data_IF_019767320911
#
_entry.id   IF_019767320911
#
_cell.length_a   1.000
_cell.length_b   1.000
_cell.length_c   1.000
_cell.angle_alpha   90.00
_cell.angle_beta   90.00
_cell.angle_gamma   90.00
#
_symmetry.space_group_name_H-M   'P 1'
#
loop_
_entity.id
_entity.type
_entity.pdbx_description
1 polymer ?
#
# COMPACT_ATOMS: atom_id res chain seq x y z
N UNK A 1 26.78 -1.43 11.83
CA UNK A 1 26.96 -0.17 12.68
C UNK A 1 28.00 0.64 12.34
N UNK A 2 29.20 0.00 12.20
CA UNK A 2 30.02 1.19 11.94
C UNK A 2 30.47 1.57 10.65
N UNK A 3 29.87 1.12 9.21
CA UNK A 3 29.30 2.08 8.05
C UNK A 3 28.69 3.10 8.41
N UNK A 4 27.55 3.19 8.99
CA UNK A 4 26.52 4.02 9.18
C UNK A 4 26.71 4.99 9.99
N UNK A 5 27.43 4.95 11.34
CA UNK A 5 28.23 5.44 11.73
C UNK A 5 28.77 6.43 11.44
N UNK A 6 30.14 5.98 10.88
CA UNK A 6 30.96 6.66 9.77
C UNK A 6 30.03 8.11 8.63
N UNK A 7 29.00 7.26 8.13
CA UNK A 7 28.14 8.18 7.26
C UNK A 7 27.69 9.42 7.56
N UNK A 8 26.70 9.02 8.84
CA UNK A 8 26.17 10.07 9.66
C UNK A 8 27.01 11.31 10.15
N UNK A 9 28.19 10.51 10.83
CA UNK A 9 29.22 11.46 10.73
C UNK A 9 30.03 12.72 9.99
N UNK A 10 30.02 12.02 9.06
CA UNK A 10 30.48 12.87 7.68
C UNK A 10 29.44 13.68 7.49
N UNK A 11 28.35 13.37 6.94
CA UNK A 11 27.06 14.33 6.85
C UNK A 11 26.84 15.68 7.96
N UNK A 12 26.82 15.04 9.39
CA UNK A 12 26.52 16.01 9.90
C UNK A 12 28.10 16.66 10.17
N UNK A 13 28.73 16.69 9.56
CA UNK A 13 30.57 17.70 9.95
C UNK A 13 30.41 18.16 8.68
N UNK A 14 29.48 17.97 7.61
CA UNK A 14 29.64 19.02 6.20
C UNK A 14 28.36 19.89 6.75
N UNK A 15 27.79 19.62 7.63
CA UNK A 15 26.23 20.47 7.64
C UNK A 15 26.42 21.25 8.93
N UNK A 16 27.73 21.52 9.65
CA UNK A 16 27.87 22.35 11.46
C UNK A 16 28.34 23.54 10.66
N UNK A 17 28.70 23.53 9.42
CA UNK A 17 29.02 25.39 9.37
C UNK A 17 27.50 25.83 9.28
N UNK A 18 27.06 25.28 8.37
CA UNK A 18 25.60 25.88 7.73
C UNK A 18 24.72 25.71 9.17
N UNK A 19 24.72 25.10 9.90
CA UNK A 19 23.31 24.84 10.86
C UNK A 19 23.03 23.62 10.51
N UNK A 20 22.85 23.07 9.72
CA UNK A 20 21.91 22.29 8.61
C UNK A 20 21.22 21.09 9.14
N UNK A 21 19.89 20.85 8.96
CA UNK A 21 19.30 20.14 9.62
C UNK A 21 19.48 18.67 8.45
N UNK A 22 19.64 16.98 9.25
CA UNK A 22 20.01 16.01 8.47
C UNK A 22 18.60 15.28 8.49
N UNK A 23 18.16 15.38 7.71
CA UNK A 23 17.72 13.79 7.53
C UNK A 23 17.69 12.83 7.11
N UNK A 24 17.37 11.38 7.85
CA UNK A 24 18.14 10.54 8.01
C UNK A 24 17.21 9.10 8.01
N UNK A 25 16.78 8.52 6.78
CA UNK A 25 16.14 7.75 6.34
C UNK A 25 16.24 6.57 7.16
N UNK A 26 14.69 5.90 7.90
CA UNK A 26 15.10 4.55 8.51
C UNK A 26 14.83 3.44 7.69
N UNK A 27 16.19 3.24 6.54
CA UNK A 27 15.27 2.07 5.82
C UNK A 27 16.44 1.39 5.86
N UNK A 28 16.23 -0.25 5.61
CA UNK A 28 17.17 -0.91 5.62
C UNK A 28 16.95 -1.72 4.83
N UNK A 29 18.13 -2.29 4.19
CA UNK A 29 18.44 -3.64 2.86
C UNK A 29 19.10 -4.47 3.79
N UNK A 30 19.40 -4.74 4.74
CA UNK A 30 19.75 -5.83 5.19
C UNK A 30 19.63 -7.34 4.41
N UNK A 31 19.90 -8.37 4.26
CA UNK A 31 18.87 -9.97 4.44
C UNK A 31 19.44 -10.31 5.86
N UNK A 32 18.18 -10.39 6.68
CA UNK A 32 18.33 -10.87 7.72
C UNK A 32 17.46 -12.14 7.48
N UNK A 33 17.31 -13.09 8.12
CA UNK A 33 15.96 -14.14 8.26
C UNK A 33 15.11 -13.81 9.26
N UNK A 34 15.60 -12.39 9.72
CA UNK A 34 14.42 -12.01 10.14
C UNK A 34 13.22 -11.58 9.79
N UNK A 35 11.81 -11.55 9.96
CA UNK A 35 10.73 -11.10 8.83
C UNK A 35 10.93 -9.77 8.59
N UNK A 36 10.86 -9.08 7.76
CA UNK A 36 10.86 -7.73 6.81
C UNK A 36 10.26 -6.49 7.72
N UNK A 37 9.05 -6.88 8.10
CA UNK A 37 8.56 -5.75 8.78
C UNK A 37 9.05 -5.61 10.39
N UNK A 38 10.06 -6.00 10.71
CA UNK A 38 10.93 -5.94 11.68
C UNK A 38 12.47 -4.86 11.83
N UNK A 39 12.67 -5.15 10.72
CA UNK A 39 14.03 -5.19 10.36
C UNK A 39 14.61 -3.64 10.24
N UNK A 40 13.75 -2.81 10.16
CA UNK A 40 13.68 -1.24 10.23
C UNK A 40 13.62 -1.04 11.75
N UNK A 41 12.81 -1.20 12.65
CA UNK A 41 13.08 -1.19 14.40
C UNK A 41 13.87 -1.40 14.84
N UNK A 42 14.26 -2.87 14.57
CA UNK A 42 15.62 -3.68 15.31
C UNK A 42 17.07 -3.19 15.09
N UNK A 43 16.94 -1.95 14.12
CA UNK A 43 17.99 -1.44 13.60
C UNK A 43 17.63 -0.06 14.45
N UNK A 44 16.71 0.42 14.15
CA UNK A 44 16.81 2.10 14.42
C UNK A 44 16.48 2.25 15.92
N UNK A 45 15.78 1.41 16.56
CA UNK A 45 15.05 1.06 18.07
C UNK A 45 16.72 1.32 18.81
N UNK A 46 17.26 0.41 18.76
CA UNK A 46 18.74 0.65 19.67
C UNK A 46 19.55 1.97 19.65
N UNK A 47 19.16 2.59 18.55
CA UNK A 47 20.03 3.80 18.25
C UNK A 47 19.09 5.53 18.65
N UNK A 48 18.06 5.25 19.50
CA UNK A 48 17.18 5.87 20.30
C UNK A 48 18.21 6.94 21.17
N UNK A 49 18.15 8.19 21.03
CA UNK A 49 18.73 9.08 21.69
C UNK A 49 20.13 9.33 21.18
N UNK A 50 20.71 8.26 20.25
CA UNK A 50 22.21 8.55 19.96
C UNK A 50 22.59 9.38 19.08
N UNK A 51 21.46 9.77 18.18
CA UNK A 51 21.74 10.71 17.08
C UNK A 51 21.97 12.30 17.45
N UNK A 52 22.42 13.14 17.05
CA UNK A 52 22.52 14.13 16.71
C UNK A 52 21.70 15.48 17.12
N UNK A 53 21.73 16.13 17.96
CA UNK A 53 20.74 17.22 17.71
C UNK A 53 19.84 18.12 16.41
N UNK A 54 20.60 17.74 15.62
CA UNK A 54 20.36 18.35 14.35
C UNK A 54 19.68 17.28 13.44
N UNK A 55 19.73 16.02 13.70
CA UNK A 55 19.27 14.75 12.77
C UNK A 55 17.86 14.62 13.28
N UNK A 56 16.88 14.12 12.30
CA UNK A 56 15.68 13.70 12.47
C UNK A 56 15.35 12.74 11.72
N UNK A 57 14.91 11.57 12.21
CA UNK A 57 14.92 10.37 11.44
C UNK A 57 13.74 10.22 10.58
N UNK A 58 13.70 9.59 9.33
CA UNK A 58 12.82 9.82 8.63
C UNK A 58 12.04 8.28 8.41
N UNK A 59 10.56 8.11 8.59
CA UNK A 59 10.79 7.13 8.88
C UNK A 59 9.43 6.71 7.84
N UNK A 60 9.02 5.81 7.03
CA UNK A 60 7.56 5.42 6.32
C UNK A 60 6.37 5.22 7.21
N UNK A 61 5.56 5.83 6.89
CA UNK A 61 4.43 5.26 7.04
C UNK A 61 3.96 3.83 8.09
N UNK A 62 4.28 3.06 6.85
CA UNK A 62 4.31 1.56 7.39
C UNK A 62 5.78 0.98 7.54
N UNK A 63 5.97 -0.56 8.19
CA UNK A 63 6.42 -1.02 8.39
C UNK A 63 7.45 -1.54 7.22
N UNK A 64 6.98 -2.00 6.17
CA UNK A 64 8.38 -2.53 4.68
C UNK A 64 7.79 -1.42 3.82
N UNK A 65 6.43 -0.89 2.98
CA UNK A 65 6.90 -0.05 2.19
C UNK A 65 5.63 0.57 1.61
N UNK A 66 5.11 1.67 1.44
CA UNK A 66 3.65 2.46 0.61
C UNK A 66 3.23 1.08 0.12
N UNK A 67 2.85 -0.11 0.34
CA UNK A 67 2.00 -0.80 0.23
C UNK A 67 0.38 -0.17 0.28
N UNK A 68 -0.56 -1.28 -0.62
CA UNK A 68 -2.01 -0.18 -0.58
C UNK A 68 -2.66 0.11 0.83
N UNK A 69 -2.29 -0.91 1.77
CA UNK A 69 -2.44 -0.73 3.79
C UNK A 69 -1.58 -1.60 3.78
N UNK A 70 -0.92 -0.84 5.10
CA UNK A 70 0.24 -1.36 6.16
C UNK A 70 0.04 -0.67 7.38
N UNK A 71 0.27 -1.83 8.82
CA UNK A 71 -0.39 -0.85 10.14
C UNK A 71 0.97 0.02 10.06
N UNK A 72 0.33 1.03 10.55
CA UNK A 72 1.92 2.03 10.94
C UNK A 72 3.45 1.61 11.52
N UNK A 73 4.29 2.43 11.11
CA UNK A 73 5.64 2.13 11.67
C UNK A 73 5.35 1.79 13.10
N UNK A 74 6.15 0.57 13.66
CA UNK A 74 6.24 0.49 15.58
C UNK A 74 7.14 1.64 15.76
N UNK A 75 8.31 2.27 14.91
CA UNK A 75 9.35 3.12 15.49
C UNK A 75 8.26 4.25 15.84
N UNK A 76 7.56 4.75 15.64
CA UNK A 76 6.94 6.03 16.18
C UNK A 76 6.44 6.14 17.28
N UNK A 77 6.21 4.99 17.82
CA UNK A 77 5.66 4.17 19.05
C UNK A 77 7.12 4.25 19.82
N UNK A 78 8.55 3.57 19.87
CA UNK A 78 9.46 3.05 19.90
C UNK A 78 10.33 4.44 20.38
N UNK A 79 11.02 5.04 19.20
CA UNK A 79 11.80 6.30 19.38
C UNK A 79 11.25 7.57 20.29
N UNK A 80 11.66 7.48 21.55
CA UNK A 80 11.31 8.99 22.39
C UNK A 80 12.14 9.76 22.59
N UNK A 81 13.56 9.96 22.08
CA UNK A 81 14.82 10.24 22.24
C UNK A 81 15.13 11.44 21.13
N UNK A 82 14.97 10.49 19.81
CA UNK A 82 15.24 11.32 18.96
C UNK A 82 13.90 11.28 18.06
N UNK A 83 14.10 13.15 17.17
CA UNK A 83 13.01 13.34 16.81
C UNK A 83 12.67 12.55 14.85
N UNK A 84 11.37 12.07 14.87
CA UNK A 84 10.97 11.57 14.04
C UNK A 84 10.23 12.70 13.30
N UNK A 85 10.32 12.20 11.68
CA UNK A 85 9.11 12.28 11.07
C UNK A 85 9.03 11.60 9.85
N UNK A 86 7.59 11.69 9.68
CA UNK A 86 6.75 10.79 8.90
C UNK A 86 7.22 11.20 7.07
N UNK A 87 7.08 9.19 6.80
CA UNK A 87 7.81 10.03 5.07
C UNK A 87 6.25 8.95 4.44
N UNK A 88 5.66 9.86 3.55
CA UNK A 88 4.61 9.51 2.17
C UNK A 88 5.07 9.32 1.18
N UNK A 89 4.58 8.02 0.51
CA UNK A 89 4.74 7.97 -0.75
C UNK A 89 3.67 9.19 -1.64
N UNK A 90 4.01 9.96 -2.32
CA UNK A 90 2.85 10.95 -3.01
C UNK A 90 2.36 10.36 -4.28
N UNK A 91 3.60 9.42 -4.99
CA UNK A 91 3.16 8.26 -6.28
C UNK A 91 2.77 7.30 -5.69
N UNK A 92 2.18 6.87 -6.95
CA UNK A 92 1.46 5.61 -6.69
C UNK A 92 1.76 3.99 -7.02
N UNK A 93 3.07 4.02 -6.81
CA UNK A 93 4.48 2.47 -6.59
C UNK A 93 3.30 1.36 -7.00
N UNK A 94 2.79 1.45 -6.00
CA UNK A 94 2.24 0.32 -5.41
C UNK A 94 0.71 -0.06 -5.65
N UNK A 95 0.28 1.22 -6.11
CA UNK A 95 -1.18 1.11 -6.45
C UNK A 95 -1.89 1.65 -8.24
N UNK A 96 -1.09 0.89 -8.78
CA UNK A 96 -1.05 0.88 -10.23
C UNK A 96 -0.73 2.10 -10.81
N UNK A 97 0.90 2.51 -10.37
CA UNK A 97 1.70 3.39 -11.05
C UNK A 97 0.71 4.34 -11.70
N UNK A 98 0.25 5.26 -11.06
CA UNK A 98 -0.58 6.24 -11.25
C UNK A 98 -1.72 6.10 -12.89
N UNK A 99 -2.17 5.28 -12.99
CA UNK A 99 -2.98 4.72 -13.82
C UNK A 99 -4.02 4.85 -13.63
N UNK A 100 -4.49 4.17 -11.98
CA UNK A 100 -5.54 3.70 -11.17
C UNK A 100 -5.63 4.81 -10.36
N UNK A 101 -6.88 5.52 -10.27
CA UNK A 101 -7.58 6.45 -9.14
C UNK A 101 -7.19 5.74 -7.92
N UNK A 102 -6.05 6.62 -6.94
CA UNK A 102 -6.27 6.34 -5.57
C UNK A 102 -6.17 7.50 -4.87
N UNK A 103 -7.64 7.88 -3.91
CA UNK A 103 -6.61 8.99 -3.33
C UNK A 103 -6.53 8.59 -2.06
N UNK A 104 -4.76 9.27 -1.64
CA UNK A 104 -4.60 8.66 -0.56
C UNK A 104 -4.72 9.43 1.00
N UNK A 105 -5.70 10.66 0.86
CA UNK A 105 -5.65 11.57 2.07
C UNK A 105 -6.32 10.88 3.50
N UNK A 106 -7.35 9.72 2.78
CA UNK A 106 -7.96 8.81 3.71
C UNK A 106 -6.90 8.06 4.52
N UNK A 107 -5.81 7.14 3.77
CA UNK A 107 -4.57 6.35 4.01
C UNK A 107 -4.28 7.20 5.16
N UNK A 108 -3.66 8.32 4.91
CA UNK A 108 -2.96 9.30 5.70
C UNK A 108 -3.74 9.97 6.75
N UNK A 109 -4.73 9.82 7.24
CA UNK A 109 -5.41 10.19 7.93
C UNK A 109 -5.66 9.21 8.94
N UNK A 110 -5.51 7.86 8.59
CA UNK A 110 -5.47 6.71 9.22
C UNK A 110 -4.32 6.37 10.15
N UNK A 111 -3.32 7.25 9.58
CA UNK A 111 -1.79 6.77 10.35
C UNK A 111 -1.62 8.32 11.21
N UNK A 112 -2.53 9.30 11.12
CA UNK A 112 -2.42 10.29 12.12
C UNK A 112 -3.55 9.95 12.85
N UNK A 113 -4.75 8.97 13.08
CA UNK A 113 -5.20 8.73 13.93
C UNK A 113 -4.07 7.56 15.55
N UNK A 114 -3.16 7.03 14.74
CA UNK A 114 -1.95 6.45 15.58
C UNK A 114 -0.81 7.18 15.80
N UNK A 115 -0.65 8.03 14.99
CA UNK A 115 0.64 8.92 15.57
C UNK A 115 -0.05 10.01 15.78
N UNK A 116 0.35 10.66 16.48
CA UNK A 116 -0.04 12.19 16.85
C UNK A 116 1.08 13.04 16.16
N UNK A 117 -0.36 14.00 15.44
CA UNK A 117 1.01 15.32 14.93
C UNK A 117 2.24 15.89 15.35
N UNK A 118 1.53 15.91 16.35
CA UNK A 118 2.47 17.20 17.86
C UNK A 118 3.70 16.33 18.20
N UNK A 119 3.96 15.11 17.81
CA UNK A 119 5.09 14.25 18.32
C UNK A 119 6.01 14.21 17.12
N UNK A 120 5.42 14.86 16.02
CA UNK A 120 6.27 14.56 14.57
C UNK A 120 7.20 15.80 14.60
N UNK A 121 8.33 15.58 14.08
CA UNK A 121 8.97 17.01 13.91
C UNK A 121 8.93 17.72 12.14
N UNK A 122 8.31 16.80 11.61
CA UNK A 122 7.68 17.10 10.58
C UNK A 122 7.77 16.29 9.63
N UNK A 123 6.97 16.30 8.01
CA UNK A 123 6.39 14.98 7.81
C UNK A 123 7.53 15.44 6.24
N UNK A 124 7.19 14.40 5.77
CA UNK A 124 7.95 14.01 4.35
C UNK A 124 7.29 13.66 2.89
N UNK A 125 7.16 13.83 1.86
CA UNK A 125 6.49 13.71 0.84
C UNK A 125 8.02 13.13 0.01
N UNK A 126 7.68 11.75 -0.56
CA UNK A 126 8.77 11.56 -1.54
C UNK A 126 7.96 10.92 -3.06
N UNK A 127 8.31 11.33 -3.93
CA UNK A 127 7.15 11.38 -5.18
C UNK A 127 8.36 10.43 -6.45
N UNK A 128 7.92 9.77 -7.24
CA UNK A 128 8.90 9.76 -8.45
C UNK A 128 7.55 10.55 -9.62
N UNK A 129 8.48 11.27 -10.33
CA UNK A 129 8.29 12.14 -11.12
C UNK A 129 7.86 12.04 -12.47
N UNK A 130 6.87 11.80 -13.48
CA UNK A 130 7.53 12.22 -15.18
C UNK A 130 7.25 13.22 -16.22
N UNK A 131 7.30 13.07 -17.13
CA UNK A 131 7.20 14.08 -18.01
C UNK A 131 5.82 14.34 -18.64
N UNK A 132 5.46 13.67 -18.38
CA UNK A 132 3.43 14.20 -18.42
C UNK A 132 2.77 15.54 -18.44
N UNK A 133 2.32 16.09 -18.79
CA UNK A 133 1.59 17.55 -18.55
C UNK A 133 1.33 17.85 -17.22
N UNK A 134 0.84 16.76 -16.29
CA UNK A 134 0.21 17.00 -15.03
C UNK A 134 1.41 16.57 -14.04
N UNK A 135 2.60 15.62 -14.44
CA UNK A 135 3.47 15.47 -14.15
C UNK A 135 3.35 14.08 -12.89
N UNK A 136 2.44 13.85 -12.92
CA UNK A 136 1.77 12.50 -12.13
C UNK A 136 0.94 11.69 -12.77
N UNK A 137 1.12 11.39 -13.70
CA UNK A 137 0.35 10.28 -14.97
C UNK A 137 -0.76 10.62 -14.99
N UNK A 138 -1.80 11.05 -13.61
CA UNK A 138 -3.03 10.89 -13.83
C UNK A 138 -3.47 12.44 -13.00
N UNK A 139 -5.00 12.36 -13.79
CA UNK A 139 -5.20 13.91 -12.95
C UNK A 139 -5.64 13.73 -11.63
N UNK A 140 -6.60 13.01 -11.43
CA UNK A 140 -6.69 12.37 -9.67
C UNK A 140 -5.41 12.42 -8.90
N UNK A 141 -4.39 12.33 -9.72
CA UNK A 141 -2.82 12.10 -8.55
C UNK A 141 -2.69 13.23 -7.97
N UNK A 142 -2.87 14.18 -8.83
CA UNK A 142 -2.30 15.92 -8.55
C UNK A 142 -3.33 16.30 -7.24
N UNK A 143 -4.34 15.51 -6.87
CA UNK A 143 -5.20 15.22 -6.06
C UNK A 143 -4.24 15.22 -4.34
N UNK A 144 -3.48 13.95 -4.17
CA UNK A 144 -2.43 13.62 -3.17
C UNK A 144 -1.41 14.82 -3.32
N UNK A 145 -1.05 15.11 -4.02
CA UNK A 145 0.14 16.21 -3.96
C UNK A 145 -0.25 17.57 -3.08
N UNK A 146 -1.90 17.71 -3.47
CA UNK A 146 -2.59 19.06 -3.09
C UNK A 146 -3.05 18.50 -1.46
N UNK A 147 -3.40 17.29 -1.57
CA UNK A 147 -3.86 16.63 -0.01
C UNK A 147 -2.61 16.36 0.89
N UNK A 148 -1.32 15.83 0.75
CA UNK A 148 0.01 16.00 0.91
C UNK A 148 0.30 17.30 1.66
N UNK A 149 0.44 18.82 0.81
CA UNK A 149 0.58 20.03 1.58
C UNK A 149 -0.39 20.25 2.15
N UNK A 150 -1.50 19.65 2.33
CA UNK A 150 -2.74 20.89 3.48
C UNK A 150 -2.74 19.54 4.34
N UNK A 151 -2.56 18.48 4.59
CA UNK A 151 -2.15 17.70 5.46
C UNK A 151 -1.27 18.04 6.71
N UNK A 152 0.11 18.27 5.70
CA UNK A 152 1.54 18.97 6.68
C UNK A 152 1.38 19.80 6.88
N UNK A 153 0.25 20.84 6.33
CA UNK A 153 0.71 22.17 6.99
C UNK A 153 -0.70 22.37 8.17
N UNK A 154 -1.99 21.54 8.42
CA UNK A 154 -2.85 21.52 8.62
C UNK A 154 -3.50 19.70 9.20
N UNK A 155 -2.72 18.54 9.84
CA UNK A 155 -3.19 17.92 10.17
C UNK A 155 -4.60 17.22 10.38
N UNK A 156 -4.86 18.00 11.09
CA UNK A 156 -6.36 17.99 11.64
C UNK A 156 -8.06 18.20 10.42
N UNK A 157 -7.07 18.70 9.16
CA UNK A 157 -8.24 18.70 8.03
C UNK A 157 -8.44 17.39 7.53
N UNK A 158 -10.21 17.54 7.04
CA UNK A 158 -10.54 15.72 6.97
C UNK A 158 -10.21 15.38 5.34
N UNK A 159 -10.01 14.70 4.99
CA UNK A 159 -10.27 14.27 3.61
C UNK A 159 -11.14 14.53 2.48
N UNK A 160 -12.22 14.48 3.22
CA UNK A 160 -13.45 15.22 2.50
C UNK A 160 -13.44 16.49 2.37
N UNK A 161 -12.87 17.16 2.84
CA UNK A 161 -12.90 18.94 2.79
C UNK A 161 -11.72 19.35 2.09
N UNK A 162 -10.66 18.30 2.17
CA UNK A 162 -9.49 18.83 1.17
C UNK A 162 -9.90 18.15 -0.36
N UNK A 163 -10.52 17.09 -0.07
CA UNK A 163 -11.20 16.64 -1.60
C UNK A 163 -12.19 17.88 -2.25
N UNK A 164 -13.11 18.43 -1.39
CA UNK A 164 -14.13 19.72 -1.53
C UNK A 164 -13.15 20.71 -2.54
N UNK A 165 -11.90 21.30 -1.76
CA UNK A 165 -10.99 22.47 -2.14
C UNK A 165 -10.60 22.01 -3.49
N UNK A 166 -10.10 20.63 -3.34
CA UNK A 166 -9.48 20.33 -4.53
C UNK A 166 -10.27 20.33 -5.89
N UNK A 167 -11.55 19.88 -5.72
CA UNK A 167 -12.55 19.24 -6.81
C UNK A 167 -13.18 20.80 -7.31
N UNK A 168 -13.06 21.59 -6.41
CA UNK A 168 -13.72 23.27 -6.53
C UNK A 168 -12.61 23.96 -7.58
N UNK A 169 -11.06 24.09 -7.13
CA UNK A 169 -9.78 24.52 -7.66
C UNK A 169 -9.68 23.77 -9.25
N UNK A 170 -10.19 22.60 -8.68
CA UNK A 170 -9.70 22.15 -10.48
C UNK A 170 -10.74 22.00 -11.58
N UNK A 171 -11.72 21.70 -11.06
CA UNK A 171 -12.92 22.06 -12.23
C UNK A 171 -14.04 22.61 -11.97
N UNK A 172 -14.16 23.07 -11.21
CA UNK A 172 -14.79 24.66 -10.86
C UNK A 172 -16.27 24.59 -9.72
N UNK A 173 -16.99 25.16 -10.12
CA UNK A 173 -18.23 24.76 -9.38
C UNK A 173 -19.04 23.85 -10.19
N UNK A 174 -19.39 23.06 -9.71
CA UNK A 174 -20.35 21.95 -10.38
C UNK A 174 -21.57 21.91 -9.49
N UNK A 175 -22.92 21.63 -10.31
CA UNK A 175 -24.07 21.13 -9.50
C UNK A 175 -23.74 19.64 -8.15
N UNK A 176 -24.44 20.18 -6.81
CA UNK A 176 -24.44 19.42 -5.62
C UNK A 176 -24.27 18.58 -5.49
N UNK A 177 -24.84 17.35 -6.16
CA UNK A 177 -25.45 16.34 -6.61
C UNK A 177 -23.76 15.79 -7.31
N UNK A 178 -23.18 16.04 -8.47
CA UNK A 178 -22.08 15.95 -8.92
C UNK A 178 -21.07 16.20 -8.63
N UNK A 179 -20.81 17.40 -7.21
CA UNK A 179 -19.54 17.26 -6.22
C UNK A 179 -19.54 16.42 -5.13
N UNK A 180 -20.73 16.14 -5.04
CA UNK A 180 -20.72 14.79 -3.93
C UNK A 180 -20.41 13.29 -4.43
N UNK A 181 -21.16 13.02 -5.85
CA UNK A 181 -20.69 11.81 -6.34
C UNK A 181 -18.65 11.50 -6.33
N UNK A 182 -18.20 13.18 -6.99
CA UNK A 182 -17.11 12.63 -7.72
C UNK A 182 -16.22 13.01 -6.22
N UNK A 183 -16.45 13.29 -5.29
CA UNK A 183 -16.08 13.59 -3.64
C UNK A 183 -16.16 12.37 -3.00
N UNK A 184 -17.12 11.65 -3.21
CA UNK A 184 -17.70 10.18 -2.88
C UNK A 184 -16.62 9.02 -3.27
N UNK A 185 -16.32 9.33 -5.19
CA UNK A 185 -15.58 8.33 -5.53
C UNK A 185 -14.18 8.78 -4.96
N UNK A 186 -13.52 10.05 -5.36
CA UNK A 186 -12.26 10.25 -4.46
C UNK A 186 -11.80 9.35 -2.97
N UNK A 187 -12.99 9.82 -2.45
CA UNK A 187 -13.10 8.90 -0.84
C UNK A 187 -12.89 7.59 -1.18
N UNK A 188 -13.64 7.46 -1.69
CA UNK A 188 -13.99 5.46 -1.84
C UNK A 188 -12.73 4.73 -2.64
N UNK A 189 -12.00 5.65 -3.45
CA UNK A 189 -11.28 5.01 -4.18
C UNK A 189 -9.62 4.31 -3.87
N UNK A 190 -9.05 4.48 -2.61
CA UNK A 190 -8.18 4.11 -2.14
C UNK A 190 -8.54 2.83 -1.53
N UNK A 191 -9.84 2.63 -0.74
CA UNK A 191 -10.21 1.19 -0.20
C UNK A 191 -10.95 0.50 -1.47
N UNK A 192 -11.16 1.21 -2.85
CA UNK A 192 -11.19 0.10 -3.88
C UNK A 192 -10.20 -0.39 -4.30
N UNK A 193 -9.12 0.06 -4.35
CA UNK A 193 -7.96 -0.20 -4.60
C UNK A 193 -7.31 -1.64 -3.42
N UNK A 194 -7.40 -1.02 -2.49
CA UNK A 194 -6.95 -1.93 -1.59
C UNK A 194 -7.80 -3.66 -1.63
N UNK A 195 -9.18 -3.39 -2.24
CA UNK A 195 -10.03 -4.50 -1.93
C UNK A 195 -9.77 -5.57 -3.44
N UNK A 196 -9.20 -5.02 -4.36
CA UNK A 196 -8.93 -5.48 -5.79
C UNK A 196 -7.18 -6.07 -5.78
N UNK A 197 -6.76 -5.49 -5.10
CA UNK A 197 -5.49 -5.85 -4.65
C UNK A 197 -4.81 -6.92 -3.61
N UNK A 198 -5.29 -5.88 -2.43
CA UNK A 198 -4.79 -6.63 -1.37
C UNK A 198 -5.37 -6.45 -0.18
N UNK A 199 -6.34 -7.02 -0.31
CA UNK A 199 -7.37 -7.18 0.92
C UNK A 199 -7.00 -7.93 1.90
N UNK A 200 -7.36 -7.20 3.75
CA UNK A 200 -7.22 -8.19 4.66
C UNK A 200 -6.14 -8.39 5.22
N UNK A 201 -4.86 -7.32 4.63
CA UNK A 201 -4.32 -7.28 5.13
C UNK A 201 -2.75 -8.34 4.33
N UNK A 202 -3.52 -8.57 3.16
CA UNK A 202 -2.35 -8.81 2.10
C UNK A 202 -1.52 -7.90 1.33
N UNK A 203 -0.25 -8.28 1.35
CA UNK A 203 0.22 -7.65 0.82
C UNK A 203 1.57 -7.98 -0.31
N UNK A 204 2.53 -7.11 -0.70
CA UNK A 204 3.60 -7.52 -1.81
C UNK A 204 3.12 -8.77 -2.99
N UNK A 205 2.69 -9.01 -3.53
CA UNK A 205 1.60 -9.59 -4.01
C UNK A 205 1.55 -9.35 -5.75
N UNK A 206 2.47 -8.12 -6.04
CA UNK A 206 2.45 -7.67 -6.89
C UNK A 206 3.48 -8.58 -8.50
N UNK A 207 3.98 -8.22 -9.18
CA UNK A 207 4.36 -8.37 -10.38
C UNK A 207 6.07 -8.33 -9.99
N UNK A 208 6.78 -9.02 -10.44
CA UNK A 208 8.24 -8.60 -10.28
C UNK A 208 9.17 -7.79 -11.09
N UNK A 209 9.62 -7.22 -10.18
CA UNK A 209 10.72 -6.16 -10.68
C UNK A 209 10.08 -4.84 -10.85
N UNK A 210 8.73 -4.78 -10.98
CA UNK A 210 8.18 -3.59 -11.50
C UNK A 210 6.81 -2.90 -10.43
N UNK A 211 6.13 -4.20 -9.79
CA UNK A 211 5.28 -3.44 -8.94
C UNK A 211 3.58 -3.18 -9.48
N UNK A 212 3.39 -3.86 -10.82
CA UNK A 212 2.42 -3.69 -11.80
C UNK A 212 1.32 -4.91 -12.33
N UNK A 213 0.21 -4.93 -11.71
CA UNK A 213 -0.44 -6.24 -11.83
C UNK A 213 -0.15 -7.48 -10.64
N UNK A 214 -0.67 -8.44 -10.46
CA UNK A 214 -0.88 -9.31 -9.87
C UNK A 214 0.35 -10.27 -10.24
N UNK A 215 0.92 -11.40 -9.28
CA UNK A 215 1.99 -12.09 -9.40
C UNK A 215 2.13 -12.94 -8.45
N UNK A 216 0.95 -13.51 -7.50
CA UNK A 216 0.80 -14.34 -6.54
C UNK A 216 1.82 -15.48 -6.61
N UNK A 217 1.94 -16.22 -7.62
CA UNK A 217 3.00 -17.56 -8.24
C UNK A 217 4.51 -17.09 -8.31
N UNK A 218 4.46 -16.10 -7.91
CA UNK A 218 6.32 -15.30 -8.51
C UNK A 218 7.10 -16.02 -7.73
N UNK A 219 7.98 -17.08 -8.01
CA UNK A 219 8.98 -17.80 -7.71
C UNK A 219 10.21 -17.68 -8.06
N UNK A 220 11.12 -16.70 -8.05
CA UNK A 220 12.61 -17.11 -8.60
C UNK A 220 13.60 -17.71 -7.30
N UNK A 221 14.35 -18.93 -8.28
CA UNK A 221 15.26 -19.68 -7.67
C UNK A 221 16.51 -18.52 -7.22
N UNK A 222 17.04 -18.57 -5.44
CA UNK A 222 18.06 -17.98 -5.49
C UNK A 222 17.61 -16.77 -5.07
N UNK A 223 16.59 -15.70 -5.51
CA UNK A 223 16.00 -14.45 -5.17
C UNK A 223 15.77 -14.34 -3.02
N UNK A 224 16.07 -13.29 -3.03
CA UNK A 224 15.67 -13.15 -1.26
C UNK A 224 14.26 -13.07 -1.38
N UNK A 225 13.84 -14.17 -0.22
CA UNK A 225 12.30 -14.24 0.18
C UNK A 225 11.98 -13.28 0.69
N UNK A 226 12.24 -12.21 0.80
CA UNK A 226 11.47 -10.69 1.30
C UNK A 226 11.43 -10.11 0.14
N UNK A 227 11.24 -10.47 -1.25
CA UNK A 227 11.09 -10.28 -2.48
C UNK A 227 10.20 -11.01 -3.24
N UNK A 228 9.51 -11.97 -2.76
CA UNK A 228 8.71 -12.69 -3.51
C UNK A 228 7.38 -12.61 -2.66
N UNK A 229 6.53 -13.29 -3.28
CA UNK A 229 5.28 -12.77 -2.96
C UNK A 229 4.68 -14.05 -1.93
N UNK A 230 5.21 -15.07 -2.40
CA UNK A 230 5.30 -16.37 -1.70
C UNK A 230 5.70 -16.16 0.13
N UNK A 231 6.57 -15.47 -0.08
CA UNK A 231 6.98 -15.10 1.76
C UNK A 231 5.92 -14.02 2.21
N UNK A 232 5.25 -12.84 1.65
CA UNK A 232 4.17 -12.57 1.97
C UNK A 232 3.23 -13.50 2.31
N UNK A 233 2.14 -14.01 0.88
CA UNK A 233 0.89 -14.73 1.92
C UNK A 233 0.63 -15.98 2.15
N UNK A 234 2.53 -16.81 1.84
CA UNK A 234 2.11 -18.04 2.22
C UNK A 234 1.07 -18.78 2.40
N UNK A 235 0.24 -18.68 1.37
CA UNK A 235 -0.58 -19.54 0.85
C UNK A 235 -0.59 -21.21 1.30
N UNK A 236 -0.89 -22.04 1.64
CA UNK A 236 -1.17 -22.91 1.72
C UNK A 236 -2.44 -23.81 2.30
N UNK A 237 -2.12 -25.58 2.45
CA UNK A 237 -3.67 -26.23 2.22
C UNK A 237 -4.40 -25.93 3.56
N UNK A 238 -3.88 -25.03 4.34
CA UNK A 238 -4.06 -25.07 5.87
C UNK A 238 -5.02 -23.43 6.38
N UNK A 239 -4.25 -21.88 5.23
CA UNK A 239 -4.22 -21.02 5.23
C UNK A 239 -3.81 -20.08 4.87
N UNK A 240 -3.89 -18.67 4.84
CA UNK A 240 -2.80 -17.73 3.94
C UNK A 240 -2.76 -16.78 4.88
N UNK A 241 -1.53 -15.79 4.72
CA UNK A 241 -1.20 -14.36 5.55
C UNK A 241 -0.03 -15.07 6.37
N UNK A 242 0.50 -14.07 6.84
CA UNK A 242 1.80 -13.92 7.94
C UNK A 242 1.98 -14.42 9.17
N UNK A 243 2.33 -15.09 9.58
CA UNK A 243 2.16 -15.55 11.36
C UNK A 243 3.47 -14.37 12.01
N UNK A 244 2.73 -13.04 12.14
CA UNK A 244 3.46 -11.86 13.23
C UNK A 244 3.00 -11.93 14.68
N UNK A 245 2.46 -12.61 14.87
CA UNK A 245 1.84 -12.97 16.47
C UNK A 245 3.03 -13.42 16.81
N UNK A 246 2.64 -13.31 18.49
CA UNK A 246 3.68 -13.37 19.42
C UNK A 246 3.77 -15.62 19.41
N UNK A 247 3.66 -16.08 18.42
CA UNK A 247 3.40 -17.71 18.11
C UNK A 247 4.35 -17.68 16.77
N UNK A 248 4.33 -16.36 16.02
CA UNK A 248 5.08 -16.63 14.83
C UNK A 248 6.66 -15.45 14.60
N UNK A 249 6.23 -14.66 13.93
CA UNK A 249 7.68 -13.78 14.06
C UNK A 249 7.89 -12.92 15.13
N UNK A 250 6.63 -13.01 16.03
CA UNK A 250 6.68 -11.56 17.17
C UNK A 250 6.79 -10.38 16.85
N UNK A 251 6.39 -9.58 15.82
CA UNK A 251 6.45 -8.75 14.96
C UNK A 251 5.66 -8.00 15.72
N UNK A 252 4.64 -8.39 16.71
CA UNK A 252 3.46 -7.79 17.33
C UNK A 252 4.05 -7.08 18.64
N UNK A 253 5.06 -7.94 19.35
CA UNK A 253 5.80 -6.83 20.21
C UNK A 253 6.61 -5.76 20.50
N UNK A 254 6.40 -5.54 18.70
CA UNK A 254 7.42 -4.01 18.23
C UNK A 254 6.33 -3.01 18.81
N UNK A 255 4.64 -2.93 18.70
CA UNK A 255 4.00 -1.70 19.04
C UNK A 255 3.66 -1.83 20.71
N UNK A 256 2.94 -0.53 20.96
CA UNK A 256 2.57 -0.28 22.25
C UNK A 256 1.76 -1.64 22.65
N UNK A 257 2.07 -1.72 24.18
CA UNK A 257 0.92 -2.93 24.61
C UNK A 257 -0.25 -3.20 24.23
N UNK A 258 -1.05 -1.86 24.33
CA UNK A 258 -2.54 -2.20 24.41
C UNK A 258 -2.92 -3.09 22.84
N UNK A 259 -2.06 -2.01 21.61
CA UNK A 259 -2.15 -2.53 20.07
C UNK A 259 -1.54 -3.97 19.87
N UNK A 260 0.02 -4.12 20.74
CA UNK A 260 -0.09 -5.20 20.69
C UNK A 260 -1.04 -6.55 20.82
N UNK A 261 -1.18 -6.68 22.29
CA UNK A 261 -2.44 -7.19 22.32
C UNK A 261 -3.31 -7.25 21.47
N UNK A 262 -3.94 -6.65 21.03
CA UNK A 262 -5.22 -6.26 20.01
C UNK A 262 -4.80 -7.19 18.75
N UNK A 263 -3.47 -6.71 18.05
CA UNK A 263 -2.82 -7.08 17.17
C UNK A 263 -2.30 -8.97 17.13
N UNK A 264 -1.92 -9.22 18.51
CA UNK A 264 -1.97 -10.81 18.94
C UNK A 264 -2.99 -11.96 18.74
N UNK A 265 -3.81 -11.31 19.01
CA UNK A 265 -5.47 -12.11 19.38
C UNK A 265 -6.02 -11.78 18.09
N UNK A 266 -6.16 -13.29 17.16
CA UNK A 266 -6.92 -13.17 16.00
C UNK A 266 -8.38 -12.51 15.66
N UNK A 267 -8.79 -13.06 16.38
CA UNK A 267 -10.47 -12.28 17.62
C UNK A 267 -10.43 -10.68 17.62
N UNK A 268 -9.02 -10.37 17.92
CA UNK A 268 -9.44 -8.90 18.43
C UNK A 268 -8.70 -8.09 17.23
N UNK A 269 -8.17 -8.51 16.45
CA UNK A 269 -7.10 -7.96 14.99
C UNK A 269 -8.31 -7.21 14.12
N UNK A 270 -8.48 -5.92 13.83
CA UNK A 270 -8.53 -5.58 13.00
C UNK A 270 -8.46 -6.59 11.47
N UNK A 271 -9.34 -6.71 10.68
CA UNK A 271 -9.70 -7.23 9.59
C UNK A 271 -8.79 -6.99 8.19
N UNK A 272 -9.01 -5.53 8.19
CA UNK A 272 -7.93 -4.65 7.61
C UNK A 272 -6.12 -4.99 7.73
N UNK A 273 -6.14 -5.70 8.60
CA UNK A 273 -4.79 -5.88 9.08
C UNK A 273 -4.49 -7.46 9.58
N UNK A 274 -5.49 -7.97 9.33
CA UNK A 274 -5.85 -9.69 9.82
C UNK A 274 -4.61 -10.43 8.77
N UNK A 275 -4.77 -10.85 8.31
CA UNK A 275 -3.81 -11.46 7.25
C UNK A 275 -2.17 -11.16 7.00
N UNK A 276 -2.14 -9.84 7.58
CA UNK A 276 -0.62 -9.40 8.08
C UNK A 276 -0.10 -9.94 9.19
N UNK A 277 -0.87 -10.36 10.27
CA UNK A 277 -0.57 -10.50 11.58
C UNK A 277 -0.77 -11.96 11.75
N UNK A 278 -1.51 -12.42 11.22
CA UNK A 278 -1.99 -14.23 11.10
C UNK A 278 -1.57 -14.58 10.25
N UNK A 279 -1.53 -15.81 9.86
CA UNK A 279 -1.82 -17.59 9.49
C UNK A 279 -2.84 -17.58 9.31
N UNK A 280 -3.82 -17.34 8.99
CA UNK A 280 -5.33 -17.46 9.18
C UNK A 280 -6.49 -19.00 8.33
N UNK A 281 -6.48 -19.93 8.87
CA UNK A 281 -7.41 -20.96 8.19
C UNK A 281 -8.55 -20.30 7.11
N UNK A 282 -8.71 -21.31 5.83
CA UNK A 282 -9.70 -20.44 5.11
C UNK A 282 -10.75 -20.85 5.58
N UNK A 283 -10.91 -21.76 6.20
CA UNK A 283 -12.81 -21.65 6.74
C UNK A 283 -12.64 -20.90 7.86
N UNK A 284 -11.65 -20.02 8.87
CA UNK A 284 -12.19 -19.20 10.02
C UNK A 284 -13.13 -18.28 9.16
N UNK A 285 -13.71 -18.32 10.71
CA UNK A 285 -15.57 -17.27 10.70
C UNK A 285 -15.23 -16.07 10.83
N UNK A 286 -15.08 -14.88 9.59
CA UNK A 286 -14.92 -13.65 9.76
C UNK A 286 -16.29 -12.60 10.58
N UNK A 287 -15.73 -11.29 10.92
CA UNK A 287 -16.92 -10.61 11.51
C UNK A 287 -18.36 -10.42 10.34
N UNK A 288 -18.63 -11.01 9.38
CA UNK A 288 -19.38 -11.01 8.42
C UNK A 288 -20.10 -12.51 8.78
N UNK A 289 -19.65 -13.51 9.33
CA UNK A 289 -20.18 -14.35 9.14
C UNK A 289 -19.93 -15.60 8.17
N UNK A 290 -19.37 -14.74 7.18
CA UNK A 290 -18.38 -15.55 6.38
C UNK A 290 -17.08 -16.50 6.59
N UNK A 291 -16.95 -17.27 5.70
CA UNK A 291 -15.51 -17.96 5.80
C UNK A 291 -14.32 -17.03 5.57
N UNK A 292 -13.26 -16.77 5.63
CA UNK A 292 -12.30 -15.53 5.07
C UNK A 292 -12.49 -16.46 3.72
N UNK A 293 -12.18 -17.25 2.88
CA UNK A 293 -12.22 -17.94 1.48
C UNK A 293 -13.49 -16.61 0.62
N UNK A 294 -14.56 -17.08 1.66
CA UNK A 294 -15.95 -16.43 0.93
C UNK A 294 -15.53 -14.73 1.15
N UNK A 295 -14.79 -14.13 1.90
CA UNK A 295 -15.01 -13.03 2.23
C UNK A 295 -13.37 -12.03 1.51
N UNK A 296 -12.94 -12.88 1.03
CA UNK A 296 -11.46 -12.56 0.39
C UNK A 296 -12.46 -12.87 -0.85
N UNK A 297 -13.05 -13.52 -1.84
CA UNK A 297 -13.92 -13.59 -2.72
C UNK A 297 -15.01 -12.04 -3.31
N UNK A 298 -15.73 -12.08 -1.86
CA UNK A 298 -16.11 -10.55 -1.83
C UNK A 298 -15.48 -9.35 -1.80
N UNK A 299 -13.99 -9.05 -1.51
CA UNK A 299 -13.55 -8.00 -1.30
C UNK A 299 -13.00 -8.03 -2.63
N UNK A 300 -12.39 -8.99 -3.32
CA UNK A 300 -11.96 -8.89 -4.89
C UNK A 300 -13.02 -8.67 -5.52
N UNK A 301 -14.15 -8.92 -5.49
CA UNK A 301 -15.40 -8.89 -6.55
C UNK A 301 -15.86 -6.97 -6.05
N UNK A 302 -16.46 -6.71 -4.96
CA UNK A 302 -16.29 -5.12 -4.52
C UNK A 302 -15.53 -4.23 -4.81
N UNK A 303 -14.04 -4.40 -5.12
CA UNK A 303 -13.19 -3.39 -5.49
C UNK A 303 -13.44 -3.43 -7.34
N UNK A 304 -13.88 -4.78 -7.89
CA UNK A 304 -14.32 -4.42 -9.37
C UNK A 304 -15.43 -3.74 -9.98
N UNK A 305 -16.74 -3.83 -8.89
CA UNK A 305 -17.70 -2.93 -8.95
C UNK A 305 -17.56 -1.72 -8.37
N UNK A 306 -16.52 -1.13 -7.48
CA UNK A 306 -16.85 0.28 -7.32
C UNK A 306 -15.52 0.83 -8.01
N UNK A 307 -14.46 0.48 -8.92
CA UNK A 307 -13.93 0.66 -10.09
C UNK A 307 -15.03 1.21 -10.80
N UNK A 308 -16.47 0.35 -11.74
CA UNK A 308 -16.85 0.45 -12.44
C UNK A 308 -17.92 1.40 -12.11
N UNK A 309 -18.54 1.41 -10.89
CA UNK A 309 -19.09 2.57 -10.54
C UNK A 309 -18.19 3.60 -10.43
N UNK A 310 -17.42 4.22 -10.32
CA UNK A 310 -16.21 5.01 -10.72
C UNK A 310 -16.34 5.54 -12.17
N UNK A 311 -16.90 4.58 -13.08
CA UNK A 311 -16.86 4.72 -14.48
C UNK A 311 -17.99 5.67 -14.84
N UNK A 312 -19.32 5.47 -13.86
CA UNK A 312 -19.98 5.70 -14.13
C UNK A 312 -20.63 7.14 -13.52
N UNK A 313 -19.71 7.31 -12.55
CA UNK A 313 -19.80 8.64 -11.90
C UNK A 313 -19.52 9.45 -12.64
N UNK A 314 -17.79 9.24 -13.28
CA UNK A 314 -17.26 10.25 -14.11
C UNK A 314 -18.06 10.50 -15.49
N UNK A 315 -18.41 9.57 -16.11
CA UNK A 315 -19.48 9.66 -17.53
C UNK A 315 -20.17 10.56 -17.50
N UNK A 316 -21.32 10.15 -15.75
CA UNK A 316 -22.48 11.68 -15.56
C UNK A 316 -21.69 12.80 -15.47
N UNK A 317 -20.34 12.98 -15.15
CA UNK A 317 -19.80 14.54 -14.77
C UNK A 317 -19.37 15.52 -16.12
N UNK A 318 -19.31 14.78 -17.58
CA UNK A 318 -19.01 15.16 -18.73
C UNK A 318 -19.24 16.17 -19.43
N UNK A 319 -20.42 16.45 -19.34
CA UNK A 319 -20.61 18.17 -19.60
C UNK A 319 -20.18 19.32 -18.59
N UNK A 320 -19.75 18.94 -17.32
CA UNK A 320 -19.29 19.69 -16.32
C UNK A 320 -17.89 19.76 -16.35
N UNK A 321 -17.03 19.09 -17.14
CA UNK A 321 -15.52 18.82 -17.20
C UNK A 321 -15.12 19.03 -18.57
N UNK A 322 -13.59 19.60 -18.63
CA UNK A 322 -13.37 20.10 -19.96
C UNK A 322 -12.35 18.94 -20.49
N UNK A 323 -12.86 18.54 -21.64
CA UNK A 323 -13.04 17.57 -22.64
C UNK A 323 -11.40 16.62 -22.26
N UNK A 324 -10.22 17.16 -22.56
CA UNK A 324 -8.89 16.88 -22.08
C UNK A 324 -9.08 15.99 -21.00
N UNK A 325 -8.92 16.93 -19.67
CA UNK A 325 -9.37 16.23 -18.51
C UNK A 325 -10.34 15.05 -18.36
N UNK A 326 -11.40 15.11 -18.91
CA UNK A 326 -12.54 14.30 -18.87
C UNK A 326 -12.16 12.61 -19.84
N UNK A 327 -11.62 12.82 -20.66
CA UNK A 327 -11.05 11.72 -21.76
C UNK A 327 -9.74 11.17 -21.19
N UNK A 328 -9.20 11.87 -20.53
CA UNK A 328 -7.68 11.49 -19.55
C UNK A 328 -8.49 9.88 -18.76
N UNK A 329 -9.25 11.16 -18.12
CA UNK A 329 -9.66 10.02 -16.06
C UNK A 329 -10.33 8.56 -17.14
N UNK A 330 -11.22 9.23 -17.66
CA UNK A 330 -11.98 7.85 -18.56
C UNK A 330 -11.52 6.85 -18.86
N UNK A 331 -10.10 7.14 -19.96
CA UNK A 331 -9.17 6.31 -20.41
C UNK A 331 -8.39 5.59 -19.26
N UNK A 332 -8.23 6.40 -18.28
CA UNK A 332 -7.82 5.80 -16.79
C UNK A 332 -8.64 4.71 -16.13
N UNK A 333 -9.63 5.40 -16.01
CA UNK A 333 -10.68 4.42 -15.36
C UNK A 333 -11.21 3.11 -16.01
N UNK A 334 -11.09 3.04 -17.26
CA UNK A 334 -11.11 2.26 -18.26
C UNK A 334 -9.83 0.79 -17.92
N UNK A 335 -8.52 0.97 -17.93
CA UNK A 335 -7.49 0.58 -17.43
C UNK A 335 -7.77 -0.08 -16.22
N UNK A 336 -8.08 0.87 -15.28
CA UNK A 336 -8.57 0.26 -13.99
C UNK A 336 -9.28 -0.83 -13.68
N UNK A 337 -10.55 -0.56 -14.14
CA UNK A 337 -11.56 -1.29 -14.47
C UNK A 337 -11.05 -3.09 -14.92
N UNK A 338 -10.45 -2.95 -16.34
CA UNK A 338 -9.95 -3.86 -16.84
C UNK A 338 -8.93 -4.72 -15.91
N UNK A 339 -7.73 -3.95 -15.19
CA UNK A 339 -6.76 -4.43 -14.10
C UNK A 339 -7.18 -4.84 -12.99
N UNK A 340 -8.51 -4.11 -12.51
CA UNK A 340 -9.32 -4.70 -11.36
C UNK A 340 -9.78 -6.31 -11.64
N UNK A 341 -10.24 -6.44 -12.58
CA UNK A 341 -10.63 -8.01 -13.14
C UNK A 341 -9.20 -8.98 -13.30
N UNK A 342 -8.39 -8.58 -13.91
CA UNK A 342 -7.09 -9.24 -13.89
C UNK A 342 -6.79 -9.04 -12.42
N UNK A 343 -6.56 -8.37 -11.49
CA UNK A 343 -6.21 -8.63 -9.82
C UNK A 343 -6.85 -9.51 -9.32
N UNK A 344 -8.43 -9.91 -9.13
CA UNK A 344 -9.56 -10.50 -8.63
C UNK A 344 -8.87 -11.76 -10.15
N UNK A 345 -9.05 -11.85 -10.66
CA UNK A 345 -9.01 -13.28 -11.57
C UNK A 345 -7.84 -13.94 -10.92
N UNK A 346 -6.56 -13.38 -11.60
CA UNK A 346 -5.58 -13.81 -10.47
C UNK A 346 -5.36 -14.37 -9.24
N UNK A 347 -5.74 -13.47 -8.26
CA UNK A 347 -5.77 -13.78 -6.98
C UNK A 347 -6.58 -15.39 -6.93
N UNK A 348 -7.88 -14.75 -7.09
CA UNK A 348 -8.49 -15.91 -6.81
C UNK A 348 -8.26 -17.29 -7.09
N UNK A 349 -7.77 -17.67 -8.73
CA UNK A 349 -7.89 -18.67 -9.16
C UNK A 349 -6.44 -19.22 -8.82
N UNK A 350 -5.78 -18.07 -8.25
CA UNK A 350 -4.54 -19.03 -7.84
C UNK A 350 -4.47 -19.39 -6.51
N UNK A 351 -5.13 -18.65 -5.36
CA UNK A 351 -5.42 -18.88 -3.89
C UNK A 351 -6.52 -20.04 -3.88
N UNK A 352 -7.24 -20.30 -4.76
CA UNK A 352 -7.92 -21.48 -5.14
C UNK A 352 -7.42 -23.14 -5.23
N UNK A 353 -6.30 -22.59 -5.49
CA UNK A 353 -5.61 -23.93 -5.53
C UNK A 353 -5.30 -24.35 -4.29
N UNK A 354 -5.01 -23.71 -3.34
CA UNK A 354 -4.55 -23.73 -1.93
C UNK A 354 -5.85 -24.35 -0.67
N UNK A 355 -7.01 -23.31 -1.18
CA UNK A 355 -8.35 -23.69 -0.45
C UNK A 355 -9.00 -24.55 -1.06
N UNK A 356 -8.86 -25.03 -2.09
CA UNK A 356 -9.94 -25.73 -2.85
C UNK A 356 -11.63 -25.64 -2.31
N UNK A 357 -11.84 -24.68 -2.13
CA UNK A 357 -13.26 -23.99 -1.93
C UNK A 357 -13.59 -23.60 -3.23
N UNK A 358 -15.17 -23.86 -3.57
CA UNK A 358 -15.21 -22.72 -4.56
C UNK A 358 -15.55 -21.66 -4.48
N UNK A 359 -15.55 -20.88 -5.39
CA UNK A 359 -15.59 -19.30 -5.41
C UNK A 359 -17.49 -18.88 -5.01
N UNK A 360 -17.77 -18.27 -4.15
CA UNK A 360 -18.84 -18.01 -3.92
C UNK A 360 -19.90 -17.83 -5.07
N UNK A 361 -21.00 -18.61 -5.47
CA UNK A 361 -21.70 -18.06 -6.57
C UNK A 361 -22.72 -16.84 -6.86
N UNK A 362 -22.72 -15.75 -6.09
CA UNK A 362 -23.15 -14.64 -6.12
C UNK A 362 -21.76 -13.62 -6.58
N UNK A 363 -20.93 -13.87 -7.01
CA UNK A 363 -19.49 -13.96 -7.09
C UNK A 363 -19.29 -13.55 -8.65
N UNK A 364 -18.86 -13.03 -9.51
CA UNK A 364 -18.80 -12.12 -10.52
C UNK A 364 -17.54 -13.33 -10.88
N UNK A 365 -17.78 -14.84 -11.61
CA UNK A 365 -17.08 -15.64 -12.03
C UNK A 365 -15.38 -15.25 -13.05
N UNK A 366 -14.43 -15.70 -12.72
CA UNK A 366 -13.46 -15.78 -13.64
C UNK A 366 -13.35 -16.06 -14.52
N UNK A 367 -13.28 -14.68 -15.56
CA UNK A 367 -13.08 -14.80 -17.13
C UNK A 367 -11.72 -15.13 -17.97
N UNK A 368 -10.73 -15.41 -16.92
CA UNK A 368 -9.47 -15.93 -17.54
C UNK A 368 -9.25 -17.47 -17.39
N UNK A 369 -8.25 -17.80 -17.38
CA UNK A 369 -7.80 -19.06 -17.20
C UNK A 369 -6.44 -18.79 -16.66
N UNK A 370 -6.07 -19.12 -14.84
CA UNK A 370 -4.84 -18.66 -14.23
C UNK A 370 -3.51 -19.44 -15.34
N UNK A 371 -3.74 -20.69 -15.87
CA UNK A 371 -2.37 -21.01 -17.17
C UNK A 371 -1.72 -19.61 -18.08
N UNK A 372 -3.09 -19.15 -18.40
CA UNK A 372 -2.86 -17.39 -19.32
C UNK A 372 -2.24 -16.09 -18.61
N UNK A 373 -3.01 -16.23 -17.23
CA UNK A 373 -2.72 -14.63 -16.55
C UNK A 373 -1.19 -15.32 -16.29
N UNK A 374 -0.77 -15.98 -16.13
CA UNK A 374 1.18 -17.14 -15.54
C UNK A 374 1.82 -16.64 -17.15
N UNK A 375 1.33 -16.27 -17.76
CA UNK A 375 1.78 -16.05 -18.67
C UNK A 375 2.23 -14.36 -19.53
N UNK A 376 1.42 -13.35 -18.64
CA UNK A 376 0.78 -11.91 -18.44
C UNK A 376 2.81 -11.33 -18.32
N UNK A 377 3.14 -10.81 -19.30
CA UNK A 377 4.70 -10.27 -18.91
C UNK A 377 4.80 -9.00 -19.71
N UNK A 378 4.46 -7.58 -18.73
CA UNK A 378 4.45 -6.02 -18.90
C UNK A 378 5.65 -5.81 -19.41
N UNK A 379 6.10 -4.72 -20.33
CA UNK A 379 7.22 -4.46 -20.75
C UNK A 379 8.01 -3.17 -20.06
N UNK A 380 7.75 -3.15 -18.92
CA UNK A 380 8.24 -1.94 -17.94
C UNK A 380 8.83 -1.89 -16.97
N UNK A 381 9.83 -3.12 -16.96
CA UNK A 381 11.21 -3.29 -16.20
C UNK A 381 12.25 -4.68 -16.89
N UNK A 382 13.36 -4.12 -17.53
CA UNK A 382 14.08 -5.79 -17.69
C UNK A 382 13.93 -6.93 -17.24
N UNK A 383 13.10 -6.99 -15.76
CA UNK A 383 13.24 -7.67 -14.71
C UNK A 383 11.79 -8.17 -14.84
N UNK A 384 11.79 -9.81 -15.28
CA UNK A 384 11.18 -10.91 -15.63
C UNK A 384 10.79 -11.91 -14.32
N UNK A 385 9.72 -12.52 -13.87
CA UNK A 385 9.59 -13.06 -13.44
C UNK A 385 10.11 -14.36 -14.12
N UNK A 386 10.89 -15.14 -14.14
CA UNK A 386 11.46 -16.55 -14.94
C UNK A 386 9.93 -17.77 -15.05
N UNK A 387 9.63 -17.72 -15.44
CA UNK A 387 8.87 -19.05 -15.92
C UNK A 387 9.33 -20.59 -15.61
N UNK A 388 8.72 -21.28 -15.49
CA UNK A 388 9.22 -23.02 -15.48
C UNK A 388 10.39 -23.19 -16.61
N UNK A 389 9.70 -22.29 -17.58
CA UNK A 389 10.56 -23.24 -19.36
C UNK A 389 11.85 -22.17 -19.21
N UNK A 390 11.96 -20.91 -18.29
CA UNK A 390 12.68 -20.12 -18.25
C UNK A 390 14.01 -20.74 -17.63
N UNK A 391 13.31 -21.23 -16.18
CA UNK A 391 14.34 -21.86 -15.72
C UNK A 391 14.79 -23.13 -16.03
N UNK A 392 14.11 -23.77 -17.12
CA UNK A 392 14.57 -25.13 -17.11
C UNK A 392 15.56 -25.08 -18.70
N UNK A 393 15.74 -23.93 -19.05
CA UNK A 393 16.76 -23.36 -20.46
C UNK A 393 18.22 -23.31 -19.61
N UNK A 394 18.68 -22.66 -18.68
CA UNK A 394 19.45 -22.72 -17.80
C UNK A 394 20.07 -23.94 -16.98
N UNK A 395 19.69 -24.85 -17.03
CA UNK A 395 20.26 -25.86 -16.60
C UNK A 395 20.76 -27.09 -17.20
#
# INVERSE_FOLDING_TARGET
>A
LHLLSRRQRQMCIRDRPYKGIVMWRAFVYSPSDADRAKQAYLEFEPLDGQFRNNVIVQVKNGPIDFQPREPYSPLFGAMQHTPLMAEFQVTQEYLGHSNHLAYLAPMWKEFFEFVAPASLKAVAGVANIGTDANWCGHTFAQANWYAFGRLAWQPSLSSGNIADEWLKQTFGSQPSDISAQLKKMMLDSHEAVVNYMMPLGLHHIFAWGHHYGPEPWCSIPGARPDWLPSYYHRADKQGIGFDRSSKGSNAVAQYPETLAKQYDNIDTCPEEYLLWFHHVPWSHRMKSGRSLWDELCHHYDNGVRQVRDFQKIWDAAEKYIDAERFHEVQSKLKIQARDAVWWKDACLLYFQEFSGMPIPYEIERPIHELKDLQKVHLPISNYECPTKELLNKNR
#
